data_IF_471590931700
#
_entry.id   IF_471590931700
#
_cell.length_a   1.000
_cell.length_b   1.000
_cell.length_c   1.000
_cell.angle_alpha   90.00
_cell.angle_beta   90.00
_cell.angle_gamma   90.00
#
_symmetry.space_group_name_H-M   'P 1'
#
loop_
_entity.id
_entity.type
_entity.pdbx_description
1 polymer ?
#
# COMPACT_ATOMS: atom_id res chain seq x y z
N UNK A 1 -1.19 -11.82 -31.29
CA UNK A 1 -2.68 -12.53 -32.05
C UNK A 1 -2.80 -13.73 -30.97
N UNK A 2 -4.02 -13.73 -30.31
CA UNK A 2 -5.19 -14.75 -29.98
C UNK A 2 -5.71 -15.79 -30.38
N UNK A 3 -5.52 -16.94 -29.51
CA UNK A 3 -5.90 -17.99 -30.69
C UNK A 3 -6.94 -18.43 -29.73
N UNK A 4 -8.01 -18.67 -29.88
CA UNK A 4 -9.09 -19.19 -28.87
C UNK A 4 -9.47 -20.72 -29.65
N UNK A 5 -9.44 -21.61 -29.09
CA UNK A 5 -10.03 -22.97 -28.99
C UNK A 5 -11.00 -23.47 -28.39
N UNK A 6 -12.33 -23.26 -28.90
CA UNK A 6 -13.41 -23.56 -28.44
C UNK A 6 -13.88 -25.00 -28.49
N UNK A 7 -14.57 -25.87 -27.85
CA UNK A 7 -15.16 -27.23 -27.71
C UNK A 7 -16.17 -27.29 -27.22
N UNK A 8 -17.34 -26.94 -27.87
CA UNK A 8 -18.56 -27.65 -27.96
C UNK A 8 -19.07 -29.17 -26.95
N UNK A 9 -20.36 -29.33 -26.89
CA UNK A 9 -20.81 -30.75 -25.61
C UNK A 9 -20.88 -31.91 -26.91
N UNK A 10 -20.75 -31.41 -28.35
CA UNK A 10 -20.52 -32.45 -29.46
C UNK A 10 -19.43 -32.69 -30.08
N UNK A 11 -18.21 -32.26 -29.29
CA UNK A 11 -17.08 -32.54 -29.83
C UNK A 11 -16.52 -31.63 -30.78
N UNK A 12 -17.41 -30.65 -31.09
CA UNK A 12 -17.20 -29.84 -32.38
C UNK A 12 -16.23 -28.68 -31.83
N UNK A 13 -14.74 -29.13 -32.60
CA UNK A 13 -13.53 -27.45 -32.75
C UNK A 13 -14.30 -26.61 -33.27
N UNK A 14 -14.63 -25.51 -32.66
CA UNK A 14 -14.27 -24.06 -33.55
C UNK A 14 -13.07 -23.25 -33.09
N UNK A 15 -12.08 -23.44 -33.64
CA UNK A 15 -10.97 -22.57 -33.79
C UNK A 15 -11.33 -20.84 -34.37
N UNK A 16 -11.15 -19.66 -33.58
CA UNK A 16 -11.34 -18.38 -33.39
C UNK A 16 -10.15 -17.61 -33.52
N UNK A 17 -10.01 -16.95 -34.78
CA UNK A 17 -8.37 -16.71 -34.43
C UNK A 17 -8.54 -14.91 -34.92
N UNK A 18 -8.45 -14.21 -33.40
CA UNK A 18 -8.62 -12.05 -33.36
C UNK A 18 -7.09 -12.03 -33.00
N UNK A 19 -6.79 -10.48 -33.91
CA UNK A 19 -5.52 -10.29 -33.89
C UNK A 19 -6.27 -9.02 -32.74
N UNK A 20 -5.90 -9.07 -31.46
CA UNK A 20 -5.86 -7.68 -30.59
C UNK A 20 -4.63 -7.03 -30.49
N UNK A 21 -4.77 -5.75 -31.12
CA UNK A 21 -3.58 -5.29 -31.31
C UNK A 21 -3.86 -3.96 -29.98
N UNK A 22 -3.04 -4.27 -28.98
CA UNK A 22 -2.75 -3.92 -27.98
C UNK A 22 -1.16 -2.29 -28.40
N UNK A 23 -2.10 -0.88 -28.40
CA UNK A 23 -1.41 0.18 -28.56
C UNK A 23 -1.15 1.04 -27.57
N UNK A 24 0.36 1.14 -26.88
CA UNK A 24 0.20 2.26 -25.85
C UNK A 24 -0.07 3.78 -26.30
N UNK A 25 -0.63 4.26 -26.23
CA UNK A 25 -1.19 5.82 -26.60
C UNK A 25 -0.64 6.55 -26.26
N UNK A 26 0.28 6.68 -25.51
CA UNK A 26 1.24 7.82 -24.49
C UNK A 26 2.28 6.87 -24.02
N UNK A 27 3.34 7.58 -23.75
CA UNK A 27 4.70 7.50 -22.93
C UNK A 27 5.05 8.10 -22.62
N UNK A 28 5.15 9.02 -21.17
CA UNK A 28 5.82 10.32 -20.68
C UNK A 28 6.80 9.65 -19.41
N UNK A 29 7.88 10.64 -19.37
CA UNK A 29 9.04 10.53 -18.21
C UNK A 29 8.99 11.57 -17.71
N UNK A 30 8.85 11.34 -16.17
CA UNK A 30 8.51 12.84 -15.45
C UNK A 30 9.89 12.65 -14.29
N UNK A 31 10.97 13.27 -14.23
CA UNK A 31 11.67 13.61 -13.20
C UNK A 31 11.13 14.19 -11.36
N UNK A 32 10.86 13.79 -10.82
CA UNK A 32 10.09 14.18 -9.49
C UNK A 32 11.24 14.03 -8.14
N UNK A 33 11.10 14.53 -7.25
CA UNK A 33 11.48 14.81 -6.18
C UNK A 33 10.77 13.74 -5.05
N UNK A 34 11.62 12.40 -4.70
CA UNK A 34 10.63 11.97 -3.47
C UNK A 34 11.15 12.14 -2.37
N UNK A 35 11.96 13.48 -1.96
CA UNK A 35 11.72 14.03 -0.88
C UNK A 35 13.59 13.49 -0.04
N UNK A 36 14.07 12.65 -0.91
CA UNK A 36 15.49 11.91 -0.61
C UNK A 36 16.37 11.87 -2.13
N UNK A 37 15.91 11.82 -2.97
CA UNK A 37 16.39 12.04 -4.18
C UNK A 37 15.75 12.21 -5.21
N UNK A 38 15.85 12.46 -6.93
CA UNK A 38 15.64 12.58 -7.91
C UNK A 38 15.07 11.56 -8.41
N UNK A 39 13.80 11.01 -8.62
CA UNK A 39 13.43 9.73 -9.27
C UNK A 39 12.86 10.13 -10.64
N UNK A 40 12.88 9.01 -11.74
CA UNK A 40 12.45 8.76 -12.97
C UNK A 40 10.86 8.41 -12.74
N UNK A 41 10.04 8.69 -12.92
CA UNK A 41 8.52 7.93 -13.53
C UNK A 41 8.41 8.00 -14.71
N UNK A 42 8.04 6.69 -15.32
CA UNK A 42 7.75 6.41 -16.81
C UNK A 42 6.11 6.38 -16.37
N UNK A 43 5.10 6.47 -16.88
CA UNK A 43 3.90 6.72 -16.90
C UNK A 43 3.27 6.53 -18.78
N UNK A 44 2.76 5.35 -18.74
CA UNK A 44 2.20 4.77 -19.62
C UNK A 44 0.83 5.04 -19.67
N UNK A 45 0.31 5.45 -20.89
CA UNK A 45 -1.22 5.35 -21.01
C UNK A 45 -1.55 4.81 -22.17
N UNK A 46 -2.74 3.25 -22.40
CA UNK A 46 -3.23 2.83 -23.22
C UNK A 46 -4.57 3.45 -23.28
N UNK A 47 -5.19 4.54 -22.96
CA UNK A 47 -6.42 5.03 -23.14
C UNK A 47 -6.07 6.10 -23.94
N UNK A 48 -5.42 7.21 -23.31
CA UNK A 48 -5.90 8.45 -24.30
C UNK A 48 -4.48 9.23 -23.53
N UNK A 49 -4.04 10.61 -24.25
CA UNK A 49 -2.87 11.61 -24.11
C UNK A 49 -2.76 11.76 -22.21
N UNK A 50 -1.93 11.83 -21.85
CA UNK A 50 -1.40 11.78 -20.34
C UNK A 50 -1.47 13.30 -20.16
N UNK A 51 -2.25 14.43 -19.87
CA UNK A 51 -2.41 15.44 -19.37
C UNK A 51 -1.58 15.87 -18.51
N UNK A 52 -1.25 15.28 -17.44
CA UNK A 52 0.31 16.09 -16.17
C UNK A 52 0.26 14.52 -15.58
N UNK A 53 1.07 14.49 -14.51
CA UNK A 53 1.81 13.50 -13.84
C UNK A 53 2.25 14.56 -12.57
N UNK A 54 2.69 14.51 -11.24
CA UNK A 54 2.65 15.30 -9.96
C UNK A 54 3.12 13.74 -9.19
N UNK A 55 4.29 13.99 -8.56
CA UNK A 55 4.71 12.86 -7.54
C UNK A 55 4.97 14.24 -6.41
N UNK A 56 3.77 14.24 -4.95
CA UNK A 56 3.74 14.57 -3.67
C UNK A 56 4.65 13.89 -2.84
N UNK A 57 6.07 14.27 -2.42
CA UNK A 57 6.60 13.81 -1.78
C UNK A 57 6.53 13.88 -0.23
N UNK A 58 5.51 14.57 0.07
CA UNK A 58 5.60 14.75 1.41
C UNK A 58 4.16 14.09 1.98
N UNK A 59 3.05 13.96 1.33
CA UNK A 59 1.93 12.63 1.24
C UNK A 59 2.34 11.31 0.72
N UNK A 60 3.12 11.34 -0.06
CA UNK A 60 3.81 9.76 -0.82
C UNK A 60 2.40 9.41 -1.91
N UNK A 61 2.15 10.78 -2.81
CA UNK A 61 1.46 10.30 -3.62
C UNK A 61 1.67 11.04 -5.00
N UNK A 62 1.55 9.88 -5.97
CA UNK A 62 1.25 10.22 -7.54
C UNK A 62 0.17 10.13 -7.70
N UNK A 63 -0.07 11.60 -9.15
CA UNK A 63 -1.11 11.85 -9.18
C UNK A 63 -0.99 11.95 -10.85
N UNK A 64 -1.75 11.52 -11.62
CA UNK A 64 -2.00 11.42 -13.13
C UNK A 64 -3.52 11.86 -13.64
N UNK A 65 -3.16 12.67 -14.73
CA UNK A 65 -4.77 13.05 -15.51
C UNK A 65 -4.64 12.89 -16.84
N UNK A 66 -6.21 12.80 -17.23
CA UNK A 66 -6.23 12.80 -18.27
C UNK A 66 -7.47 13.07 -19.22
N UNK A 67 -7.86 13.50 -20.28
CA UNK A 67 -9.38 13.99 -20.68
C UNK A 67 -9.98 12.63 -20.66
N UNK A 68 -11.17 12.78 -19.64
CA UNK A 68 -12.26 12.05 -19.96
C UNK A 68 -13.18 12.40 -20.00
N UNK A 69 -14.72 12.14 -20.36
CA UNK A 69 -16.03 12.30 -20.28
C UNK A 69 -16.77 11.24 -19.76
N UNK A 70 -17.21 11.28 -18.56
CA UNK A 70 -18.15 10.56 -18.01
C UNK A 70 -19.92 11.13 -18.36
N UNK A 71 -20.20 11.49 -19.94
CA UNK A 71 -21.40 10.63 -20.57
C UNK A 71 -21.57 9.22 -20.35
N UNK A 72 -22.69 8.90 -20.11
CA UNK A 72 -22.87 7.19 -20.16
C UNK A 72 -22.54 6.56 -21.80
N UNK A 73 -22.79 7.41 -22.63
CA UNK A 73 -22.01 6.59 -23.92
C UNK A 73 -20.73 6.43 -24.46
N UNK A 74 -19.88 7.97 -23.82
CA UNK A 74 -18.07 7.39 -23.79
C UNK A 74 -18.37 6.28 -23.03
N UNK A 75 -18.67 6.58 -21.75
CA UNK A 75 -18.12 4.66 -21.16
C UNK A 75 -19.18 3.67 -21.74
N UNK A 76 -19.77 3.29 -22.15
CA UNK A 76 -20.14 1.90 -22.58
C UNK A 76 -19.23 1.48 -23.65
N UNK A 77 -18.29 2.78 -24.25
CA UNK A 77 -17.51 2.56 -25.68
C UNK A 77 -16.31 2.92 -24.95
N UNK A 78 -16.08 2.83 -23.80
CA UNK A 78 -14.83 2.70 -22.82
C UNK A 78 -14.74 1.34 -22.45
N UNK A 79 -13.31 0.51 -23.20
CA UNK A 79 -13.66 -1.00 -22.52
C UNK A 79 -13.07 -1.45 -21.69
N UNK A 80 -12.07 -0.45 -21.69
CA UNK A 80 -10.76 -0.04 -20.32
C UNK A 80 -10.35 1.34 -20.24
N UNK A 81 -9.79 1.57 -18.90
CA UNK A 81 -8.36 2.94 -18.53
C UNK A 81 -7.58 1.92 -18.07
N UNK A 82 -6.73 1.52 -18.94
CA UNK A 82 -5.43 0.85 -18.48
C UNK A 82 -4.25 2.27 -18.29
N UNK A 83 -3.44 2.24 -17.32
CA UNK A 83 -2.29 3.15 -16.79
C UNK A 83 -1.43 2.77 -16.07
N UNK A 84 0.03 2.89 -16.37
CA UNK A 84 1.24 2.42 -15.98
C UNK A 84 1.67 3.51 -14.93
N UNK A 85 2.07 3.18 -13.99
CA UNK A 85 3.00 4.17 -13.28
C UNK A 85 4.08 3.75 -12.74
N UNK A 86 5.70 3.43 -13.60
CA UNK A 86 7.04 2.61 -12.86
C UNK A 86 7.58 3.26 -12.58
N UNK A 87 8.22 2.78 -11.51
CA UNK A 87 9.53 3.88 -11.10
C UNK A 87 10.90 2.59 -10.29
N UNK A 88 11.95 2.93 -10.10
CA UNK A 88 12.75 2.23 -9.89
C UNK A 88 12.24 1.72 -8.02
N UNK A 89 12.44 -0.05 -8.07
CA UNK A 89 12.36 -0.58 -6.64
C UNK A 89 13.05 0.30 -5.48
N UNK A 90 14.30 0.59 -5.53
CA UNK A 90 15.08 1.38 -4.15
C UNK A 90 14.41 2.60 -4.09
N UNK A 91 13.44 3.15 -4.59
CA UNK A 91 12.32 4.63 -4.29
C UNK A 91 11.49 4.18 -3.28
N UNK A 92 12.71 3.78 -1.97
CA UNK A 92 11.99 3.47 -0.46
C UNK A 92 10.72 4.34 0.07
N UNK A 93 10.52 5.52 -0.44
CA UNK A 93 9.65 6.29 0.22
C UNK A 93 8.26 6.09 -0.12
N UNK A 94 8.51 5.80 -1.77
CA UNK A 94 7.29 5.41 -2.15
C UNK A 94 6.85 3.72 -2.75
N UNK A 95 8.24 3.22 -2.14
CA UNK A 95 7.65 1.62 -2.21
C UNK A 95 7.00 1.19 -1.30
N UNK A 96 6.06 0.48 -1.70
CA UNK A 96 5.23 0.29 -1.00
C UNK A 96 4.35 -1.60 -0.83
N UNK A 97 4.11 -2.51 0.05
CA UNK A 97 3.71 -3.67 -0.38
C UNK A 97 2.40 -3.60 -0.93
N UNK A 98 1.61 -2.53 -0.82
CA UNK A 98 0.38 -2.09 -1.15
C UNK A 98 -0.25 -0.99 -1.49
N UNK A 99 -1.19 -0.14 -2.76
CA UNK A 99 -1.37 0.48 -2.83
C UNK A 99 -3.14 1.18 -2.44
N UNK A 100 -3.61 2.51 -2.47
CA UNK A 100 -4.97 2.70 -2.21
C UNK A 100 -5.20 3.67 -3.73
N UNK A 101 -5.95 4.28 -3.99
CA UNK A 101 -6.21 4.97 -4.95
C UNK A 101 -7.49 5.70 -5.20
N UNK A 102 -8.30 6.94 -5.98
CA UNK A 102 -9.04 7.41 -5.90
C UNK A 102 -9.10 7.63 -7.65
N UNK A 103 -10.11 7.73 -7.74
CA UNK A 103 -10.82 8.30 -9.07
C UNK A 103 -11.43 10.03 -9.12
N UNK A 104 -10.54 11.17 -9.38
CA UNK A 104 -11.44 11.73 -9.34
C UNK A 104 -11.95 12.29 -7.62
N UNK A 105 -11.45 11.80 -6.58
CA UNK A 105 -11.39 11.91 -5.41
C UNK A 105 -12.28 10.50 -4.62
N UNK A 106 -13.04 9.67 -5.30
CA UNK A 106 -13.73 8.71 -5.30
C UNK A 106 -12.82 7.28 -5.22
N UNK A 107 -13.01 6.74 -4.28
CA UNK A 107 -12.11 5.52 -3.37
C UNK A 107 -12.26 4.11 -5.01
N UNK A 108 -11.30 4.15 -5.26
CA UNK A 108 -11.33 3.02 -6.17
C UNK A 108 -11.05 1.88 -6.02
N UNK A 109 -11.67 0.63 -6.22
CA UNK A 109 -11.88 -1.10 -5.77
C UNK A 109 -10.70 -1.21 -5.93
N UNK A 110 -9.99 -2.22 -5.38
CA UNK A 110 -8.44 -3.01 -4.77
C UNK A 110 -8.62 -3.61 -5.76
N UNK A 111 -9.33 -4.33 -6.90
CA UNK A 111 -9.17 -4.51 -8.42
C UNK A 111 -8.86 -3.65 -9.09
N UNK A 112 -8.66 -2.43 -9.54
CA UNK A 112 -8.11 -1.57 -9.76
C UNK A 112 -7.12 -1.08 -9.57
N UNK A 113 -6.36 -1.39 -8.79
CA UNK A 113 -5.21 -1.47 -8.75
C UNK A 113 -3.83 -2.69 -8.33
N UNK A 114 -2.84 -3.04 -8.86
CA UNK A 114 -1.84 -4.03 -9.43
C UNK A 114 -0.50 -3.48 -9.63
N UNK A 115 0.19 -4.40 -8.05
CA UNK A 115 1.37 -4.23 -8.50
C UNK A 115 2.21 -5.06 -9.48
N UNK A 116 3.24 -5.02 -10.35
CA UNK A 116 4.06 -5.75 -10.90
C UNK A 116 5.82 -5.50 -10.52
N UNK A 117 5.97 -6.38 -9.99
CA UNK A 117 7.77 -6.38 -9.20
C UNK A 117 7.98 -7.43 -10.64
N UNK A 118 7.76 -8.04 -11.11
CA UNK A 118 8.61 -9.24 -12.44
C UNK A 118 8.33 -9.31 -13.20
N UNK A 119 8.01 -8.11 -14.26
CA UNK A 119 7.90 -7.96 -15.39
C UNK A 119 9.43 -7.15 -15.98
N UNK A 120 9.81 -6.48 -14.98
CA UNK A 120 11.20 -5.53 -15.06
C UNK A 120 11.78 -5.86 -13.55
N UNK A 121 13.31 -6.12 -13.76
CA UNK A 121 13.84 -6.69 -12.41
C UNK A 121 14.28 -5.15 -11.59
N UNK A 122 14.46 -4.17 -12.14
CA UNK A 122 14.96 -3.13 -11.50
C UNK A 122 13.89 -1.92 -10.95
N UNK A 123 12.27 -2.44 -11.59
CA UNK A 123 11.43 -1.50 -11.29
C UNK A 123 10.15 -2.17 -11.15
N UNK A 124 9.37 -1.34 -10.28
CA UNK A 124 8.00 -1.89 -10.08
C UNK A 124 7.03 -1.01 -11.24
N UNK A 125 6.16 -1.59 -11.50
CA UNK A 125 5.07 -1.14 -12.21
C UNK A 125 3.53 -1.14 -11.58
N UNK A 126 3.08 -0.39 -10.94
CA UNK A 126 1.50 -0.21 -10.68
C UNK A 126 0.96 0.69 -11.63
N UNK A 127 -0.54 -0.76 -11.72
CA UNK A 127 -1.06 -0.48 -13.14
C UNK A 127 -2.73 0.38 -12.25
N UNK A 128 -3.17 0.86 -13.41
CA UNK A 128 -4.35 1.17 -13.07
C UNK A 128 -5.37 0.76 -14.15
N UNK A 129 -6.39 -0.07 -13.61
CA UNK A 129 -7.26 -0.94 -14.64
C UNK A 129 -8.62 -0.46 -14.28
N UNK A 130 -9.44 0.00 -14.60
CA UNK A 130 -10.76 0.77 -14.51
C UNK A 130 -11.47 0.08 -15.25
N UNK A 131 -12.54 -0.82 -15.63
CA UNK A 131 -13.72 -1.12 -16.22
C UNK A 131 -14.57 -0.21 -16.31
N UNK A 132 -15.97 -0.29 -17.12
CA UNK A 132 -17.02 0.35 -17.24
C UNK A 132 -17.61 0.48 -16.18
N UNK A 133 -17.75 -0.02 -15.31
CA UNK A 133 -18.53 -0.55 -14.20
C UNK A 133 -17.83 0.53 -13.48
N UNK A 134 -16.94 0.40 -12.91
CA UNK A 134 -15.54 1.30 -12.20
C UNK A 134 -15.72 2.96 -12.31
N UNK A 135 -16.00 2.98 -14.09
CA UNK A 135 -16.08 4.31 -14.19
C UNK A 135 -17.41 5.20 -13.49
N UNK A 136 -18.16 4.05 -13.90
CA UNK A 136 -19.89 4.21 -13.86
C UNK A 136 -19.75 4.64 -12.26
N UNK A 137 -19.20 3.94 -11.57
CA UNK A 137 -19.21 4.06 -10.13
C UNK A 137 -18.49 5.27 -9.78
N UNK A 138 -17.00 5.80 -10.04
CA UNK A 138 -16.94 7.08 -9.82
C UNK A 138 -17.94 8.62 -10.24
N UNK A 139 -18.22 8.26 -11.38
CA UNK A 139 -20.10 9.02 -12.07
C UNK A 139 -20.43 9.11 -10.65
N UNK A 140 -21.63 8.13 -10.48
CA UNK A 140 -22.45 8.07 -9.73
C UNK A 140 -22.06 8.58 -8.28
N UNK A 141 -20.43 8.46 -7.47
CA UNK A 141 -20.55 9.03 -6.02
C UNK A 141 -20.34 10.37 -6.26
N UNK A 142 -19.76 11.03 -7.91
CA UNK A 142 -19.32 12.42 -8.06
C UNK A 142 -20.76 12.94 -7.83
N UNK A 143 -21.95 12.35 -8.24
CA UNK A 143 -23.16 12.97 -8.46
C UNK A 143 -24.28 13.15 -7.39
N UNK A 144 -23.39 12.16 -6.24
CA UNK A 144 -23.75 12.14 -4.78
C UNK A 144 -23.15 13.10 -4.00
N UNK A 145 -21.81 13.37 -4.25
CA UNK A 145 -21.36 14.83 -3.59
C UNK A 145 -21.72 16.44 -3.50
N UNK A 146 -22.22 16.19 -5.20
CA UNK A 146 -22.46 17.82 -5.23
C UNK A 146 -24.10 17.79 -5.08
N UNK A 147 -24.48 17.89 -3.71
CA UNK A 147 -26.14 18.12 -3.15
C UNK A 147 -26.92 18.96 -3.45
N UNK A 148 -25.60 20.19 -3.56
CA UNK A 148 -26.64 21.12 -3.26
C UNK A 148 -27.09 22.11 -4.94
N UNK A 149 -26.57 21.39 -5.53
CA UNK A 149 -26.50 21.75 -7.28
C UNK A 149 -27.59 21.40 -7.99
N UNK A 150 -28.62 22.12 -8.61
CA UNK A 150 -29.68 21.98 -8.96
C UNK A 150 -29.37 21.00 -10.92
N UNK A 151 -28.35 21.10 -11.12
CA UNK A 151 -27.26 20.55 -12.36
C UNK A 151 -26.02 20.30 -12.14
N UNK A 152 -25.80 19.32 -11.84
CA UNK A 152 -24.44 18.63 -11.51
C UNK A 152 -23.31 18.71 -12.72
N UNK A 153 -22.55 19.66 -12.52
CA UNK A 153 -21.41 19.53 -13.35
C UNK A 153 -20.53 18.24 -13.64
N UNK A 154 -20.66 17.33 -14.57
CA UNK A 154 -19.21 16.17 -14.05
C UNK A 154 -18.14 16.81 -14.42
N UNK A 155 -17.01 16.46 -14.15
CA UNK A 155 -15.54 16.49 -14.94
C UNK A 155 -15.32 16.31 -16.39
N UNK A 156 -14.58 17.02 -16.93
CA UNK A 156 -14.07 16.86 -18.12
C UNK A 156 -13.08 15.80 -18.50
N UNK A 157 -12.20 15.33 -16.96
CA UNK A 157 -11.05 14.76 -17.30
C UNK A 157 -11.30 13.69 -15.51
N UNK A 158 -10.11 12.62 -15.89
CA UNK A 158 -9.84 11.29 -14.68
C UNK A 158 -8.67 11.82 -13.92
N UNK A 159 -8.94 12.27 -12.74
CA UNK A 159 -7.76 12.31 -12.24
C UNK A 159 -7.67 11.10 -11.17
N UNK A 160 -6.47 9.88 -11.19
CA UNK A 160 -5.78 8.77 -11.01
C UNK A 160 -5.13 9.52 -9.73
N UNK A 161 -5.03 9.24 -8.45
CA UNK A 161 -4.06 9.35 -7.05
C UNK A 161 -4.03 8.07 -6.80
N UNK A 162 -2.50 7.58 -6.66
CA UNK A 162 -2.48 6.17 -6.23
C UNK A 162 -1.43 6.77 -4.78
N UNK A 163 -1.90 6.37 -3.83
CA UNK A 163 -1.27 6.38 -2.10
C UNK A 163 -0.80 5.33 -2.16
N UNK A 164 0.43 5.64 -1.60
CA UNK A 164 1.03 4.26 -0.65
C UNK A 164 0.33 3.95 0.09
N UNK A 165 -0.44 2.67 0.72
CA UNK A 165 -0.83 2.23 1.60
C UNK A 165 -0.27 2.52 2.82
N UNK A 166 -1.30 3.09 3.96
CA UNK A 166 -0.82 2.68 5.39
C UNK A 166 -0.27 2.03 6.13
N UNK A 167 -1.11 0.57 5.76
CA UNK A 167 -1.53 -0.33 6.45
C UNK A 167 -0.98 -1.56 5.13
N UNK A 168 -0.05 -2.51 5.51
CA UNK A 168 -0.06 -4.07 4.88
C UNK A 168 -1.19 -5.03 5.04
N UNK A 169 -2.38 -5.06 3.92
CA UNK A 169 -3.08 -6.09 3.53
C UNK A 169 -2.95 -6.95 3.21
N UNK A 170 -2.93 -8.36 4.06
CA UNK A 170 -2.61 -9.60 3.95
C UNK A 170 -3.60 -10.41 3.15
N UNK A 171 -3.74 -11.50 2.22
CA UNK A 171 -2.08 -11.53 1.58
C UNK A 171 -1.93 -11.16 0.09
N UNK A 172 -0.58 -10.54 -0.01
CA UNK A 172 -0.03 -10.11 -1.06
C UNK A 172 -0.56 -11.08 -1.85
N UNK A 173 -0.58 -10.67 -3.14
CA UNK A 173 -1.30 -11.39 -4.61
C UNK A 173 -0.47 -10.98 -5.32
N UNK A 174 0.14 -11.91 -6.42
CA UNK A 174 0.55 -11.45 -7.82
C UNK A 174 0.55 -12.53 -8.68
N UNK A 175 0.76 -12.67 -10.32
CA UNK A 175 0.88 -13.59 -11.21
C UNK A 175 2.08 -14.06 -11.14
N UNK A 176 2.46 -15.13 -12.00
CA UNK A 176 3.53 -15.50 -12.60
C UNK A 176 3.47 -14.82 -13.87
N UNK A 177 4.74 -14.69 -14.83
CA UNK A 177 4.34 -14.09 -16.02
C UNK A 177 3.41 -14.43 -16.72
N UNK A 178 3.27 -15.65 -17.14
CA UNK A 178 2.18 -16.82 -17.65
C UNK A 178 0.83 -16.33 -17.33
N UNK A 179 0.69 -15.84 -16.10
CA UNK A 179 -0.69 -15.89 -15.45
C UNK A 179 -1.17 -17.09 -15.30
N UNK A 180 -0.39 -18.38 -15.27
CA UNK A 180 -0.98 -19.20 -14.95
C UNK A 180 -1.02 -19.60 -13.52
N UNK A 181 -0.64 -19.24 -12.85
CA UNK A 181 -0.10 -19.33 -11.61
C UNK A 181 -0.53 -17.51 -10.83
N UNK A 182 -1.16 -17.96 -9.35
CA UNK A 182 -1.10 -17.16 -8.49
C UNK A 182 -0.24 -17.41 -7.52
N UNK A 183 0.43 -16.50 -6.40
CA UNK A 183 0.99 -16.57 -5.27
C UNK A 183 0.51 -15.84 -4.27
N UNK A 184 -0.15 -15.85 -3.35
CA UNK A 184 -0.51 -15.44 -1.97
C UNK A 184 0.48 -15.37 -1.13
N UNK A 185 1.09 -14.15 -0.35
CA UNK A 185 1.99 -13.84 0.54
C UNK A 185 1.90 -13.46 1.56
N UNK A 186 2.29 -13.62 2.87
CA UNK A 186 1.75 -13.28 3.87
C UNK A 186 2.70 -13.07 4.73
N UNK A 187 3.23 -12.76 5.53
CA UNK A 187 4.72 -12.56 6.78
C UNK A 187 3.80 -12.24 8.42
N UNK A 188 4.67 -12.99 9.38
CA UNK A 188 4.64 -12.23 10.87
C UNK A 188 5.78 -12.09 11.62
N UNK A 189 6.29 -11.12 12.46
CA UNK A 189 4.96 -9.61 13.19
C UNK A 189 5.28 -9.04 11.09
N UNK A 190 4.23 -8.17 11.16
CA UNK A 190 3.58 -6.85 10.05
C UNK A 190 4.79 -6.52 9.43
N UNK A 191 5.70 -6.08 10.79
CA UNK A 191 6.73 -5.28 10.35
C UNK A 191 7.95 -6.17 10.84
N UNK A 192 8.48 -6.08 9.63
CA UNK A 192 9.75 -7.09 9.84
C UNK A 192 11.12 -6.54 10.49
N UNK A 193 11.28 -6.73 11.49
CA UNK A 193 12.82 -6.06 12.34
C UNK A 193 13.99 -6.60 12.37
N UNK A 194 15.15 -6.38 11.98
CA UNK A 194 16.67 -7.17 11.35
C UNK A 194 16.71 -7.79 13.12
N UNK A 195 17.16 -8.84 13.19
CA UNK A 195 17.16 -9.75 14.35
C UNK A 195 16.38 -10.25 15.17
N UNK A 196 15.17 -9.81 14.57
CA UNK A 196 13.81 -11.12 15.04
C UNK A 196 13.38 -12.12 13.97
N UNK A 197 12.70 -12.64 14.62
CA UNK A 197 12.27 -14.05 13.73
C UNK A 197 10.86 -13.46 13.03
N UNK A 198 11.21 -13.98 11.39
CA UNK A 198 9.64 -13.80 10.26
C UNK A 198 9.56 -14.71 10.04
N UNK A 199 8.24 -15.21 10.02
CA UNK A 199 7.41 -16.19 9.68
C UNK A 199 6.38 -15.81 7.86
N UNK A 200 7.54 -16.20 6.89
CA UNK A 200 6.50 -15.99 5.63
C UNK A 200 5.38 -17.08 5.34
N UNK A 201 4.63 -16.94 4.89
CA UNK A 201 3.26 -18.16 4.85
C UNK A 201 2.58 -17.66 3.46
N UNK A 202 2.57 -18.70 2.78
CA UNK A 202 2.34 -18.35 1.28
C UNK A 202 1.42 -19.03 0.63
N UNK A 203 0.97 -19.32 -0.37
CA UNK A 203 -0.29 -20.33 -0.68
C UNK A 203 -0.19 -19.98 -2.61
N UNK A 204 -0.07 -21.06 -3.26
CA UNK A 204 0.21 -20.95 -4.90
C UNK A 204 -1.31 -21.69 -5.38
N UNK A 205 -1.56 -20.87 -6.21
CA UNK A 205 -2.96 -21.29 -6.88
C UNK A 205 -3.16 -21.03 -8.35
N UNK A 206 -4.23 -22.10 -8.93
CA UNK A 206 -4.27 -22.18 -10.26
C UNK A 206 -5.03 -20.87 -10.51
N UNK A 207 -4.39 -20.27 -11.71
CA UNK A 207 -5.42 -18.86 -12.01
C UNK A 207 -6.73 -19.47 -13.13
N UNK A 208 -7.40 -20.83 -13.03
CA UNK A 208 -8.24 -20.98 -14.08
C UNK A 208 -9.47 -21.34 -12.72
N UNK A 209 -9.08 -21.73 -11.87
CA UNK A 209 -10.47 -22.25 -10.61
C UNK A 209 -10.18 -21.50 -9.41
N UNK A 210 -8.77 -20.77 -8.80
CA UNK A 210 -8.36 -20.19 -8.15
C UNK A 210 -8.24 -21.08 -6.86
N UNK A 211 -8.24 -22.39 -7.30
CA UNK A 211 -7.81 -23.74 -6.30
C UNK A 211 -6.55 -23.70 -6.09
N UNK A 212 -5.93 -24.47 -4.44
CA UNK A 212 -4.60 -24.93 -4.37
C UNK A 212 -4.10 -25.45 -4.97
N UNK A 213 -2.70 -25.57 -5.89
CA UNK A 213 -1.75 -26.69 -6.05
C UNK A 213 -1.26 -27.47 -5.50
N UNK A 214 -1.52 -28.76 -5.67
CA UNK A 214 -1.30 -29.75 -4.65
C UNK A 214 -0.34 -30.39 -5.04
N UNK A 215 0.84 -30.87 -4.05
CA UNK A 215 1.92 -31.63 -4.80
C UNK A 215 3.31 -30.32 -5.58
N UNK A 216 3.47 -29.35 -5.37
CA UNK A 216 3.97 -28.28 -5.94
C UNK A 216 5.41 -28.42 -5.09
N UNK A 217 6.49 -28.21 -5.90
CA UNK A 217 7.65 -28.25 -6.17
C UNK A 217 7.63 -26.85 -6.43
N UNK A 218 8.66 -25.84 -5.96
CA UNK A 218 9.15 -24.79 -6.13
C UNK A 218 10.59 -24.62 -5.04
N UNK A 219 11.01 -23.34 -5.63
CA UNK A 219 12.41 -22.53 -5.20
C UNK A 219 12.12 -21.46 -4.23
N UNK A 220 12.00 -20.93 -3.36
CA UNK A 220 11.55 -20.24 -2.37
C UNK A 220 13.06 -19.12 -2.03
N UNK A 221 12.84 -17.87 -2.72
CA UNK A 221 14.50 -17.17 -2.47
C UNK A 221 14.32 -15.96 -2.03
N UNK A 222 15.08 -15.12 -1.03
CA UNK A 222 14.89 -14.06 -0.87
C UNK A 222 16.18 -13.11 -1.17
N UNK A 223 15.84 -11.95 -1.56
CA UNK A 223 16.84 -11.17 -2.70
C UNK A 223 16.93 -9.55 -1.87
N UNK A 224 18.67 -9.20 -1.44
CA UNK A 224 18.99 -7.95 -1.52
C UNK A 224 19.87 -7.42 -2.38
N UNK A 225 19.48 -5.89 -2.44
CA UNK A 225 20.28 -5.37 -3.56
C UNK A 225 20.96 -6.54 -4.96
N UNK A 226 19.96 -7.35 -5.28
CA UNK A 226 20.39 -8.05 -6.32
C UNK A 226 21.34 -9.41 -5.83
N UNK A 227 21.63 -9.50 -4.73
CA UNK A 227 21.72 -10.48 -4.24
C UNK A 227 21.13 -11.59 -3.36
N UNK A 228 21.15 -12.67 -3.69
CA UNK A 228 20.48 -13.72 -3.01
C UNK A 228 21.24 -13.94 -1.30
N UNK A 229 19.97 -13.53 -0.41
CA UNK A 229 20.94 -13.95 1.08
C UNK A 229 19.80 -15.13 1.66
N UNK A 230 18.83 -15.77 1.10
CA UNK A 230 18.25 -16.82 1.21
C UNK A 230 17.94 -17.81 0.01
N UNK A 231 18.60 -18.95 -0.11
CA UNK A 231 17.44 -19.67 -1.31
C UNK A 231 17.18 -21.52 -0.47
N UNK A 232 15.93 -21.96 -1.13
CA UNK A 232 15.43 -23.25 -0.93
C UNK A 232 14.45 -24.14 -1.67
N UNK A 233 15.21 -25.33 -2.00
CA UNK A 233 14.12 -25.86 -2.68
C UNK A 233 12.93 -26.34 -1.68
N UNK A 234 11.64 -26.69 -2.09
CA UNK A 234 11.09 -26.85 -1.31
C UNK A 234 9.32 -27.65 -1.98
N UNK A 235 8.59 -28.50 -1.14
CA UNK A 235 7.49 -28.84 -1.44
C UNK A 235 6.00 -28.45 -1.09
N UNK A 236 5.14 -27.67 -1.32
CA UNK A 236 3.79 -27.42 -1.22
C UNK A 236 2.93 -28.71 -1.25
N UNK A 237 2.54 -29.74 -0.34
CA UNK A 237 1.85 -30.73 -0.41
C UNK A 237 0.46 -30.40 -0.73
N UNK A 238 0.01 -29.58 -0.14
CA UNK A 238 -1.46 -28.92 0.24
C UNK A 238 -1.62 -27.49 -0.48
N UNK A 239 -0.63 -26.86 -1.46
CA UNK A 239 -0.41 -25.92 -1.82
C UNK A 239 -0.31 -24.81 -1.45
N UNK A 240 0.00 -24.89 -0.10
CA UNK A 240 0.54 -24.06 1.02
C UNK A 240 2.16 -24.20 1.34
N UNK A 241 2.54 -23.53 1.79
CA UNK A 241 4.03 -23.87 2.87
C UNK A 241 4.53 -22.22 3.76
N UNK A 242 5.51 -22.67 4.37
CA UNK A 242 5.68 -21.52 5.24
C UNK A 242 7.37 -21.33 5.37
N UNK A 243 8.09 -20.18 5.63
CA UNK A 243 9.45 -20.17 5.80
C UNK A 243 9.66 -19.85 7.10
N UNK A 244 10.26 -19.93 8.29
CA UNK A 244 10.67 -19.07 8.94
C UNK A 244 12.34 -18.50 8.65
N UNK A 245 12.33 -17.19 8.80
CA UNK A 245 13.87 -16.24 8.51
C UNK A 245 13.98 -14.96 9.29
N UNK A 246 15.40 -15.06 9.41
CA UNK A 246 15.55 -13.92 10.43
C UNK A 246 16.85 -13.29 9.82
N UNK A 247 16.88 -12.15 9.33
CA UNK A 247 17.50 -10.80 9.03
C UNK A 247 18.08 -10.58 9.94
N UNK A 248 20.00 -10.77 9.44
CA UNK A 248 20.60 -9.49 10.15
C UNK A 248 20.60 -8.34 10.05
N UNK A 249 21.00 -7.62 11.52
CA UNK A 249 21.44 -6.31 11.33
C UNK A 249 21.54 -5.14 10.25
N UNK A 250 22.44 -6.08 9.36
CA UNK A 250 22.94 -5.25 8.55
C UNK A 250 22.01 -5.53 7.10
N UNK A 251 21.15 -6.38 7.18
CA UNK A 251 19.82 -6.86 5.90
C UNK A 251 19.01 -5.98 6.10
N UNK A 252 18.90 -4.71 5.89
CA UNK A 252 17.83 -3.60 5.87
C UNK A 252 17.74 -3.07 4.65
N UNK A 253 16.24 -2.67 4.15
CA UNK A 253 16.12 -2.05 2.92
C UNK A 253 15.77 -2.82 1.73
N UNK A 254 15.07 -2.13 0.54
CA UNK A 254 14.88 -3.60 -0.27
C UNK A 254 15.30 -4.29 -0.16
N UNK A 255 13.92 -5.47 -0.12
CA UNK A 255 14.03 -7.12 -0.03
C UNK A 255 13.24 -7.40 -1.10
N UNK A 256 13.15 -8.20 -1.92
CA UNK A 256 12.63 -9.34 -2.82
C UNK A 256 12.42 -10.71 -2.29
N UNK A 257 11.42 -11.36 -2.13
CA UNK A 257 10.78 -12.41 -2.18
C UNK A 257 10.32 -13.50 -3.47
N UNK A 258 10.86 -14.36 -4.02
CA UNK A 258 10.59 -14.83 -5.03
C UNK A 258 10.64 -16.05 -4.92
N UNK A 259 9.83 -16.22 -5.77
CA UNK A 259 8.95 -17.85 -5.84
C UNK A 259 9.37 -18.07 -6.97
N UNK A 260 10.10 -19.38 -7.26
CA UNK A 260 10.48 -20.00 -8.95
C UNK A 260 10.08 -21.06 -8.73
N UNK A 261 10.20 -21.72 -10.37
CA UNK A 261 10.24 -23.26 -10.76
C UNK A 261 8.90 -23.44 -10.38
N UNK A 262 7.53 -23.37 -9.78
CA UNK A 262 6.43 -23.49 -9.35
C UNK A 262 5.73 -25.05 -10.48
N UNK A 263 5.74 -25.35 -9.52
CA UNK A 263 5.15 -27.42 -10.31
C UNK A 263 5.88 -28.10 -11.45
N UNK A 264 7.47 -27.29 -11.13
CA UNK A 264 8.07 -27.46 -12.37
C UNK A 264 8.28 -27.16 -13.60
N UNK A 265 7.42 -25.86 -13.35
CA UNK A 265 7.49 -25.12 -14.83
C UNK A 265 8.12 -24.23 -15.45
N UNK A 266 8.71 -23.55 -14.78
CA UNK A 266 10.00 -22.95 -14.50
C UNK A 266 9.48 -21.39 -14.74
N UNK A 267 8.10 -21.31 -14.25
CA UNK A 267 7.84 -19.71 -13.90
C UNK A 267 8.11 -18.95 -12.38
N UNK A 268 7.98 -17.91 -12.86
CA UNK A 268 8.33 -17.23 -11.31
C UNK A 268 7.66 -16.03 -11.17
N UNK A 269 7.66 -15.55 -10.01
CA UNK A 269 6.96 -14.24 -9.68
C UNK A 269 8.07 -13.47 -8.30
N UNK A 270 7.27 -11.99 -8.19
CA UNK A 270 8.46 -11.70 -6.96
C UNK A 270 7.33 -10.58 -6.37
N UNK A 271 7.55 -10.30 -4.91
CA UNK A 271 6.97 -9.44 -3.78
C UNK A 271 8.21 -8.21 -3.42
N UNK A 272 8.13 -7.26 -3.87
CA UNK A 272 9.20 -6.49 -3.29
C UNK A 272 8.47 -5.94 -1.86
N UNK A 273 9.49 -6.11 -0.84
CA UNK A 273 8.97 -5.38 0.25
C UNK A 273 10.54 -4.39 1.09
N UNK A 274 9.78 -3.88 2.09
CA UNK A 274 11.48 -3.08 2.59
C UNK A 274 11.51 -3.83 4.38
N UNK A 275 12.74 -4.65 4.34
CA UNK A 275 13.14 -4.69 5.86
C UNK A 275 13.75 -3.68 6.67
N UNK A 276 13.60 -3.33 7.97
CA UNK A 276 13.85 -2.20 8.40
C UNK A 276 13.83 -0.79 8.32
N UNK A 277 13.37 -0.92 6.77
CA UNK A 277 13.37 0.61 6.53
C UNK A 277 11.72 1.08 6.34
N UNK A 278 10.64 0.74 7.25
CA UNK A 278 9.69 1.46 8.11
C UNK A 278 10.07 1.31 9.32
N UNK A 279 11.14 1.72 10.23
CA UNK A 279 10.33 2.81 10.56
C UNK A 279 9.55 3.80 10.08
N UNK A 280 8.07 3.82 10.17
CA UNK A 280 7.68 4.96 10.26
C UNK A 280 8.18 5.45 11.85
N UNK A 281 8.44 6.59 11.42
CA UNK A 281 8.80 7.42 12.64
C UNK A 281 8.19 6.70 13.56
N UNK A 282 8.37 6.09 14.91
CA UNK A 282 7.60 5.15 15.06
C UNK A 282 6.72 5.91 15.62
N UNK A 283 5.54 6.09 15.01
CA UNK A 283 4.06 6.04 15.61
C UNK A 283 3.87 4.93 16.12
N UNK A 284 4.61 4.82 17.23
CA UNK A 284 3.79 3.65 18.05
C UNK A 284 2.60 4.03 18.15
N UNK A 285 1.75 3.15 17.30
CA UNK A 285 0.24 2.78 17.39
C UNK A 285 0.34 3.09 19.01
N UNK A 286 -0.04 3.42 19.71
CA UNK A 286 0.06 3.66 20.93
C UNK A 286 -1.30 2.66 21.13
N UNK A 287 -0.23 1.95 22.29
CA UNK A 287 -1.29 0.71 22.52
C UNK A 287 -2.83 0.66 22.47
N UNK A 288 -4.12 0.20 22.90
CA UNK A 288 -5.03 0.09 22.65
C UNK A 288 -5.49 0.82 24.28
N UNK A 289 -4.77 0.11 24.93
CA UNK A 289 -5.25 0.21 26.37
C UNK A 289 -4.79 1.72 27.03
N UNK A 290 -3.39 2.34 26.27
CA UNK A 290 -3.60 3.82 26.26
C UNK A 290 -4.30 4.49 25.77
N UNK A 291 -5.07 4.02 25.38
CA UNK A 291 -6.53 5.11 24.47
C UNK A 291 -7.58 5.16 25.46
N UNK A 292 -7.47 3.73 26.19
CA UNK A 292 -8.65 3.69 26.89
C UNK A 292 -7.81 4.59 28.31
N UNK A 293 -7.15 4.68 28.51
CA UNK A 293 -6.59 5.26 29.86
C UNK A 293 -6.77 6.87 29.28
N UNK A 294 -6.35 7.47 27.89
CA UNK A 294 -6.53 9.07 27.85
C UNK A 294 -8.15 9.25 28.04
N UNK A 295 -8.69 8.57 27.10
CA UNK A 295 -10.58 8.23 27.51
C UNK A 295 -10.90 8.20 28.91
N UNK A 296 -10.78 7.67 29.56
CA UNK A 296 -11.01 7.69 31.01
C UNK A 296 -10.43 9.58 32.43
N UNK A 297 -9.19 9.22 31.55
CA UNK A 297 -8.91 10.83 32.00
C UNK A 297 -9.37 11.63 31.60
N UNK A 298 -9.95 11.97 30.08
CA UNK A 298 -10.58 12.85 29.81
C UNK A 298 -12.10 13.24 30.16
N UNK A 299 -12.68 11.99 30.81
CA UNK A 299 -14.05 11.76 31.47
C UNK A 299 -13.61 11.75 32.48
N UNK A 300 -12.53 13.07 33.33
CA UNK A 300 -12.41 12.58 34.42
C UNK A 300 -12.39 11.53 36.15
N UNK A 301 -11.97 10.26 35.11
CA UNK A 301 -11.93 9.38 36.04
C UNK A 301 -10.67 8.91 36.14
N UNK A 302 -9.87 9.43 35.93
CA UNK A 302 -8.41 8.90 36.80
C UNK A 302 -7.87 10.73 36.78
N UNK A 303 -6.97 11.34 37.46
CA UNK A 303 -6.72 12.20 38.06
C UNK A 303 -5.56 13.16 37.09
N UNK A 304 -5.05 14.01 36.88
CA UNK A 304 -3.97 14.62 36.04
C UNK A 304 -2.85 14.25 36.31
N UNK A 305 -2.34 14.19 37.72
CA UNK A 305 -1.52 13.50 38.00
C UNK A 305 -1.08 11.90 37.47
N UNK A 306 -1.88 10.96 37.58
CA UNK A 306 -1.91 9.95 36.96
C UNK A 306 -1.82 9.58 35.45
N UNK A 307 -2.40 10.34 34.97
CA UNK A 307 -2.44 10.58 33.32
C UNK A 307 -1.20 11.02 33.14
N UNK A 308 0.01 12.24 33.99
CA UNK A 308 0.95 12.48 33.47
C UNK A 308 2.02 11.76 34.02
N UNK A 309 1.63 11.22 34.89
CA UNK A 309 3.02 9.63 35.34
C UNK A 309 2.82 8.71 34.27
N UNK A 310 1.90 8.27 33.64
CA UNK A 310 1.21 7.28 32.33
C UNK A 310 2.18 7.63 31.17
N UNK A 311 1.93 8.83 30.82
CA UNK A 311 2.64 9.36 29.94
C UNK A 311 4.57 9.58 29.88
N UNK A 312 4.75 9.98 31.43
CA UNK A 312 6.76 10.05 31.49
C UNK A 312 6.50 8.43 31.08
N UNK A 313 6.33 7.63 32.06
CA UNK A 313 6.48 5.92 31.49
C UNK A 313 6.30 5.58 30.28
N UNK A 314 5.38 5.83 29.30
CA UNK A 314 5.19 5.63 28.31
C UNK A 314 6.23 6.14 26.83
N UNK A 315 6.80 7.40 27.67
CA UNK A 315 7.89 8.06 27.16
C UNK A 315 9.63 7.29 27.26
N UNK A 316 9.47 6.80 28.54
CA UNK A 316 10.58 6.59 28.70
C UNK A 316 10.81 5.00 28.59
N UNK A 317 9.62 4.17 28.56
CA UNK A 317 9.73 2.97 27.64
C UNK A 317 9.72 2.68 26.26
N UNK A 318 9.90 4.24 25.48
CA UNK A 318 9.56 4.47 23.94
C UNK A 318 8.55 4.47 23.50
N UNK A 319 7.14 4.03 24.10
CA UNK A 319 6.04 3.55 23.62
C UNK A 319 5.70 4.49 22.88
N UNK A 320 6.25 5.85 23.16
CA UNK A 320 5.79 7.10 22.88
C UNK A 320 6.40 7.94 22.65
N UNK A 321 6.93 8.38 21.36
CA UNK A 321 8.39 8.67 21.01
C UNK A 321 8.24 10.87 20.89
N UNK A 322 9.09 10.94 21.36
CA UNK A 322 8.61 12.68 21.12
C UNK A 322 9.81 12.89 20.48
N UNK A 323 9.52 13.95 19.53
CA UNK A 323 10.95 14.75 18.67
C UNK A 323 11.13 16.07 19.24
N UNK A 324 12.37 16.08 19.80
CA UNK A 324 12.92 17.61 20.03
C UNK A 324 12.26 18.15 21.49
N UNK A 325 11.49 17.63 22.20
CA UNK A 325 10.94 18.56 22.95
C UNK A 325 12.08 19.02 24.13
N UNK A 326 12.82 20.71 23.26
CA UNK A 326 13.60 21.21 25.19
C UNK A 326 12.43 21.74 25.91
N UNK A 327 12.66 21.21 26.95
CA UNK A 327 11.71 21.26 28.43
C UNK A 327 12.01 22.82 28.45
N UNK A 328 11.18 24.07 28.37
CA UNK A 328 11.12 24.97 29.30
C UNK A 328 11.26 24.92 30.85
N UNK A 329 12.00 26.39 31.63
CA UNK A 329 12.34 26.70 32.79
C UNK A 329 11.41 26.86 33.74
N UNK A 330 9.88 27.27 32.96
CA UNK A 330 8.74 27.80 33.23
C UNK A 330 7.64 26.35 34.12
N UNK A 331 7.41 26.55 35.05
CA UNK A 331 5.98 25.72 35.69
C UNK A 331 4.61 26.35 35.03
N UNK A 332 4.03 25.79 34.02
CA UNK A 332 2.71 26.29 33.76
C UNK A 332 1.82 25.48 35.11
N UNK A 333 0.67 26.52 35.73
CA UNK A 333 -0.29 25.97 36.28
C UNK A 333 -1.43 25.44 35.96
N UNK A 334 -1.04 23.50 35.56
CA UNK A 334 -1.95 22.84 35.38
C UNK A 334 -2.07 23.03 33.73
N UNK A 335 -2.83 21.35 33.42
CA UNK A 335 -3.01 20.94 31.83
C UNK A 335 -4.34 21.65 31.44
N UNK A 336 -3.89 22.39 30.03
CA UNK A 336 -5.39 23.10 29.42
C UNK A 336 -6.32 21.62 28.93
N UNK A 337 -7.62 22.82 29.54
CA UNK A 337 -8.97 22.00 29.04
C UNK A 337 -8.75 21.22 27.57
N UNK A 338 -8.42 21.88 26.95
CA UNK A 338 -8.15 21.58 25.24
C UNK A 338 -7.06 20.21 24.84
N UNK A 339 -6.22 20.03 25.82
CA UNK A 339 -5.60 18.78 25.47
C UNK A 339 -6.55 17.31 26.30
N UNK A 340 -7.18 18.16 27.39
CA UNK A 340 -8.46 16.71 27.65
C UNK A 340 -9.22 16.57 26.48
N UNK A 341 -10.01 17.64 25.92
CA UNK A 341 -10.51 17.26 24.63
C UNK A 341 -9.90 16.22 23.68
N UNK A 342 -8.62 16.90 23.20
CA UNK A 342 -8.30 16.21 22.10
C UNK A 342 -7.84 14.88 22.74
N UNK A 343 -7.59 14.20 24.11
CA UNK A 343 -7.62 12.73 24.40
C UNK A 343 -8.25 12.30 24.73
N UNK A 344 -10.14 12.59 24.92
CA UNK A 344 -10.97 12.35 24.37
C UNK A 344 -11.45 11.49 23.23
N UNK A 345 -11.21 12.93 21.84
CA UNK A 345 -11.37 12.57 20.59
C UNK A 345 -10.55 11.43 20.35
N UNK A 346 -9.42 11.31 20.87
CA UNK A 346 -8.33 10.27 20.59
C UNK A 346 -8.39 9.42 20.92
N UNK A 347 -9.16 9.20 21.96
CA UNK A 347 -9.56 7.69 22.55
C UNK A 347 -11.05 7.19 22.21
N UNK A 348 -11.90 8.37 21.23
CA UNK A 348 -12.98 8.06 20.40
C UNK A 348 -12.62 7.92 18.64
N UNK A 349 -11.40 7.67 18.81
CA UNK A 349 -10.55 7.49 17.24
C UNK A 349 -10.92 8.81 16.39
N UNK A 350 -11.27 9.68 16.58
CA UNK A 350 -11.43 11.09 15.88
C UNK A 350 -10.67 12.11 15.80
N UNK A 351 -9.61 11.76 16.32
CA UNK A 351 -7.84 11.91 15.86
C UNK A 351 -7.13 11.15 15.63
N UNK A 352 -5.87 11.66 14.63
CA UNK A 352 -4.89 10.29 14.67
C UNK A 352 -3.83 9.93 15.81
N UNK A 353 -3.32 9.35 15.67
CA UNK A 353 -1.89 9.28 17.19
C UNK A 353 -1.21 10.17 17.03
N UNK A 354 -0.62 10.87 15.80
CA UNK A 354 0.22 12.10 15.88
C UNK A 354 -0.13 13.54 16.21
N UNK A 355 -1.58 13.73 16.29
CA UNK A 355 -2.22 15.05 17.06
C UNK A 355 -2.32 14.74 18.41
N UNK A 356 -2.38 13.65 19.00
CA UNK A 356 -2.37 13.43 20.46
C UNK A 356 -1.02 13.78 20.88
N UNK A 357 0.31 13.22 20.05
CA UNK A 357 1.54 13.30 20.52
C UNK A 357 1.62 14.62 20.42
N UNK A 358 1.53 15.51 19.47
CA UNK A 358 1.43 16.98 19.08
C UNK A 358 1.18 17.70 20.30
N UNK A 359 -0.18 16.99 20.94
CA UNK A 359 -0.58 17.74 22.42
C UNK A 359 0.24 17.66 23.77
N UNK A 360 0.75 16.17 23.53
CA UNK A 360 2.01 15.96 24.58
C UNK A 360 3.14 16.16 24.47
N UNK A 361 3.90 16.93 22.91
CA UNK A 361 4.91 17.41 22.97
C UNK A 361 5.07 19.10 23.82
N UNK A 362 3.63 19.67 23.41
CA UNK A 362 3.31 21.02 23.83
C UNK A 362 3.46 20.49 25.50
N UNK A 363 2.73 19.86 26.11
CA UNK A 363 3.30 19.67 27.63
C UNK A 363 4.38 19.32 28.47
N UNK A 364 5.17 18.75 27.38
CA UNK A 364 6.85 18.96 27.26
C UNK A 364 7.14 20.34 27.47
N UNK A 365 6.64 20.90 26.44
CA UNK A 365 7.62 22.15 26.19
C UNK A 365 7.21 23.43 27.21
N UNK A 366 5.76 23.00 28.27
CA UNK A 366 5.56 24.16 28.74
C UNK A 366 5.55 23.60 30.28
N UNK A 367 6.69 22.36 30.65
CA UNK A 367 7.23 22.15 31.33
C UNK A 367 6.44 21.36 32.54
N UNK A 368 4.89 20.88 32.44
CA UNK A 368 3.95 20.04 32.56
C UNK A 368 4.45 18.84 33.12
N UNK A 369 4.95 18.12 31.79
CA UNK A 369 5.72 16.79 31.70
C UNK A 369 6.72 16.68 31.73
N UNK A 370 7.37 16.42 32.66
CA UNK A 370 9.26 16.37 32.83
C UNK A 370 9.64 15.17 32.39
N UNK A 371 10.57 14.87 31.38
CA UNK A 371 11.43 13.76 30.69
C UNK A 371 12.25 13.29 31.25
N UNK A 372 12.54 12.80 32.37
CA UNK A 372 13.96 12.55 33.35
C UNK A 372 14.69 11.40 32.61
#
# INVERSE_FOLDING_TARGET
KIILDAQDKIGIISNVEFEVQVSVTDVSYYQENTGQKDTEFRVKSYYDKISSFEYDAKENVAKISFPFDFSETNISHTNVIHTEIMFAKNTLEFLSPNYSGTGNGVELFKSSIFIDDYSEEDNRIVHFVLLPDHLRHIKNQLKKMDVDSSSVVLPNSIDLVLNKGKEIEFPLRTLTLSEEYQVDLSWDPKVIIPGEKVKFIYTFRDTTDLGPIRNSDYTFTILQDGKTIFSEDRFAKIGADFTDFTFTEEQTGLTVARFSNISGSGQQTEFAFVVGGQTESKSSSVPEWVKNNAGWWADGQIPDSAFIDGIEYLIKDGIIVVSNAKQSESQADGIPEWIKNNAGWWADGRIPDSAFIDGIEYLIKDGIIRIS
#
